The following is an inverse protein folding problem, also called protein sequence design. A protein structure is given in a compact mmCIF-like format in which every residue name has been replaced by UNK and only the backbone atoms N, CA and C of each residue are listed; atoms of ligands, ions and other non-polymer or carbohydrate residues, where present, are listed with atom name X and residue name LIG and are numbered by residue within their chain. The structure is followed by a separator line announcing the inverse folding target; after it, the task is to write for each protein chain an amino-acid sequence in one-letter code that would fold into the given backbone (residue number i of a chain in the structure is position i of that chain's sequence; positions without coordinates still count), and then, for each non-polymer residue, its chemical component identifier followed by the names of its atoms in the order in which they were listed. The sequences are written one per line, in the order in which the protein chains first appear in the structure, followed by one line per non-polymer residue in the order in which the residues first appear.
data_IF_264685938810
#
_entry.id   IF_264685938810
#
_cell.length_a   1.000
_cell.length_b   1.000
_cell.length_c   1.000
_cell.angle_alpha   90.00
_cell.angle_beta   90.00
_cell.angle_gamma   90.00
#
_symmetry.space_group_name_H-M   'P 1'
#
loop_
_entity.id
_entity.type
_entity.pdbx_description
1 polymer ?
#
# COMPACT_ATOMS: atom_id res chain seq x y z
N UNK A 1 -4.16 -4.87 -64.75
CA UNK A 1 -4.50 -4.83 -63.53
C UNK A 1 -3.64 -4.44 -62.51
N UNK A 2 -3.36 -3.44 -62.10
CA UNK A 2 -2.80 -2.84 -60.48
C UNK A 2 -3.60 -3.64 -59.31
N UNK A 3 -2.67 -4.51 -58.36
CA UNK A 3 -3.17 -4.87 -57.41
C UNK A 3 -2.57 -3.78 -56.06
N UNK A 4 -3.57 -3.19 -55.45
CA UNK A 4 -3.47 -1.93 -54.35
C UNK A 4 -3.19 -3.03 -53.13
N UNK A 5 -2.01 -3.28 -52.52
CA UNK A 5 -2.12 -3.88 -51.56
C UNK A 5 -2.17 -2.70 -50.05
N UNK A 6 -3.47 -2.84 -49.42
CA UNK A 6 -3.60 -1.86 -48.55
C UNK A 6 -3.31 -2.31 -47.41
N UNK A 7 -2.07 -1.66 -46.26
CA UNK A 7 -1.68 -1.76 -45.38
C UNK A 7 -2.13 -1.26 -44.89
N UNK A 8 -2.65 -2.33 -43.64
CA UNK A 8 -3.69 -2.23 -42.62
C UNK A 8 -2.12 -1.75 -41.44
N UNK A 9 -2.51 -0.21 -40.92
CA UNK A 9 -1.45 -0.40 -39.83
C UNK A 9 -2.54 -0.40 -38.92
N UNK A 10 -1.95 -1.28 -38.36
CA UNK A 10 -2.76 -1.70 -36.38
C UNK A 10 -2.25 -0.28 -35.74
N UNK A 11 -2.64 0.46 -35.63
CA UNK A 11 -2.70 1.51 -34.43
C UNK A 11 -2.92 1.03 -33.04
N UNK A 12 -2.33 0.72 -32.33
CA UNK A 12 -2.61 0.60 -31.24
C UNK A 12 -3.32 1.60 -30.23
N UNK A 13 -4.37 1.17 -29.81
CA UNK A 13 -5.14 2.63 -28.93
C UNK A 13 -4.18 2.37 -27.91
N UNK A 14 -3.41 3.59 -27.44
CA UNK A 14 -2.74 3.95 -26.59
C UNK A 14 -2.76 3.11 -25.39
N UNK A 15 -2.42 2.66 -24.50
CA UNK A 15 -2.06 1.98 -23.30
C UNK A 15 -1.82 3.65 -22.69
N UNK A 16 -3.09 4.20 -21.96
CA UNK A 16 -2.53 4.94 -21.41
C UNK A 16 -2.35 4.10 -20.01
N UNK A 17 -0.86 4.28 -20.20
CA UNK A 17 -0.01 3.80 -18.30
C UNK A 17 -0.75 3.70 -17.13
N UNK A 18 -1.84 3.75 -16.81
CA UNK A 18 -2.20 3.45 -15.47
C UNK A 18 -1.66 2.37 -14.68
N UNK A 19 -0.53 2.40 -14.67
CA UNK A 19 -0.21 0.67 -13.90
C UNK A 19 -0.87 0.47 -12.64
N UNK A 20 -1.91 -0.59 -12.86
CA UNK A 20 -2.89 -0.80 -12.14
C UNK A 20 -2.66 -1.27 -10.94
N UNK A 21 -1.88 -0.99 -10.26
CA UNK A 21 -1.26 -1.56 -8.95
C UNK A 21 -2.52 -2.79 -8.02
N UNK A 22 -2.58 -3.28 -8.18
CA UNK A 22 -3.74 -4.47 -7.58
C UNK A 22 -2.41 -4.48 -6.23
N UNK A 23 -3.77 -4.84 -5.01
CA UNK A 23 -2.88 -5.62 -3.78
C UNK A 23 -3.00 -6.56 -3.94
N UNK A 24 -1.81 -7.16 -3.23
CA UNK A 24 -1.47 -8.72 -3.27
C UNK A 24 -2.01 -9.26 -2.40
N UNK A 25 -3.06 -10.38 -2.37
CA UNK A 25 -4.00 -10.82 -1.75
C UNK A 25 -5.07 -9.97 -1.70
N UNK A 26 -5.76 -9.29 -2.38
CA UNK A 26 -6.81 -8.69 -2.87
C UNK A 26 -8.15 -9.79 -2.63
N UNK A 27 -8.11 -10.82 -2.18
CA UNK A 27 -9.05 -12.22 -2.45
C UNK A 27 -9.26 -12.11 -0.87
N UNK A 28 -8.43 -11.24 -0.04
CA UNK A 28 -9.14 -10.90 1.36
C UNK A 28 -9.55 -10.20 2.03
N UNK A 29 -9.79 -9.01 1.22
CA UNK A 29 -10.41 -8.03 0.60
C UNK A 29 -11.60 -7.87 0.24
N UNK A 30 -12.80 -7.93 1.45
CA UNK A 30 -13.85 -7.84 0.87
C UNK A 30 -14.30 -5.58 0.65
N UNK A 31 -15.10 -5.46 -0.82
CA UNK A 31 -15.61 -3.73 -0.53
C UNK A 31 -16.60 -3.91 0.83
N UNK A 32 -16.88 -2.54 1.45
CA UNK A 32 -17.87 -2.47 2.43
C UNK A 32 -18.11 -1.41 2.28
N UNK A 33 -19.51 -0.98 3.06
CA UNK A 33 -20.12 0.58 3.14
C UNK A 33 -20.00 1.02 4.97
N UNK A 34 -19.55 2.02 4.43
CA UNK A 34 -19.74 2.49 6.04
C UNK A 34 -20.95 3.58 5.65
N UNK A 35 -22.24 3.56 6.44
CA UNK A 35 -23.17 4.43 6.46
C UNK A 35 -22.74 5.36 7.17
N UNK A 36 -22.85 6.33 6.89
CA UNK A 36 -22.62 7.72 7.60
C UNK A 36 -23.52 8.11 8.73
N UNK A 37 -25.07 7.25 8.42
CA UNK A 37 -25.91 7.31 9.58
C UNK A 37 -26.04 6.44 10.22
N UNK A 38 -25.56 5.54 10.28
CA UNK A 38 -25.29 4.27 10.84
C UNK A 38 -24.11 4.50 12.31
N UNK A 39 -24.12 3.71 12.93
CA UNK A 39 -23.72 3.72 13.95
C UNK A 39 -22.08 3.74 14.24
N UNK A 40 -21.52 4.62 14.69
CA UNK A 40 -19.82 4.93 14.63
C UNK A 40 -19.10 3.33 14.43
N UNK A 41 -18.20 3.97 14.33
CA UNK A 41 -17.06 2.21 14.04
C UNK A 41 -16.73 2.79 15.72
N UNK A 42 -16.74 1.42 16.96
CA UNK A 42 -16.53 1.57 17.78
C UNK A 42 -14.66 1.45 18.20
N UNK A 43 -13.89 1.09 17.17
CA UNK A 43 -12.70 1.79 16.96
C UNK A 43 -12.14 1.78 15.88
N UNK A 44 -11.45 3.09 15.57
CA UNK A 44 -10.71 3.75 14.67
C UNK A 44 -9.33 4.25 15.30
N UNK A 45 -8.16 3.84 14.08
CA UNK A 45 -6.94 4.11 14.64
C UNK A 45 -6.53 4.89 12.79
N UNK A 46 -5.02 5.25 13.04
CA UNK A 46 -4.29 5.62 11.78
C UNK A 46 -2.86 5.29 11.93
N UNK A 47 -2.45 4.86 11.59
CA UNK A 47 -0.57 4.44 11.49
C UNK A 47 0.39 5.03 10.42
N UNK A 48 1.39 5.07 10.45
CA UNK A 48 2.70 6.13 9.96
C UNK A 48 3.45 5.13 9.82
N UNK A 49 3.42 4.23 8.54
CA UNK A 49 4.45 3.17 8.06
C UNK A 49 5.51 3.99 7.05
N UNK A 50 7.10 3.80 7.69
CA UNK A 50 8.34 4.39 6.77
C UNK A 50 7.98 3.73 5.53
N UNK A 51 8.56 3.95 4.47
CA UNK A 51 9.00 3.17 3.29
C UNK A 51 10.24 4.15 2.41
N UNK A 52 11.28 2.97 2.11
CA UNK A 52 12.31 3.78 1.22
C UNK A 52 12.15 3.44 -0.30
N UNK A 53 11.94 4.01 -1.50
CA UNK A 53 12.22 3.60 -2.58
C UNK A 53 13.83 3.60 -2.59
N UNK A 54 14.56 4.43 -1.67
CA UNK A 54 16.07 3.96 -2.27
C UNK A 54 16.60 4.29 -0.84
N UNK A 55 17.76 3.82 -0.88
CA UNK A 55 18.91 4.57 0.37
C UNK A 55 20.22 4.55 -0.36
N UNK A 56 20.91 5.57 0.49
CA UNK A 56 22.39 5.83 0.10
C UNK A 56 23.24 4.55 0.63
N UNK A 57 24.32 4.38 -0.22
CA UNK A 57 25.54 3.60 0.46
C UNK A 57 26.72 4.05 0.49
N UNK A 58 27.06 4.47 1.67
CA UNK A 58 28.36 4.91 2.14
C UNK A 58 28.65 6.68 1.80
N UNK A 59 27.64 6.98 0.78
CA UNK A 59 27.86 8.54 0.46
C UNK A 59 26.26 9.46 -0.20
N UNK A 60 26.20 9.96 0.10
CA UNK A 60 24.56 10.91 -0.62
C UNK A 60 24.81 10.83 -2.07
N UNK A 61 25.54 10.68 -2.69
CA UNK A 61 25.53 10.60 -3.83
C UNK A 61 25.77 9.07 -4.65
N UNK A 62 25.49 8.04 -3.51
CA UNK A 62 25.69 6.64 -4.07
C UNK A 62 24.12 5.99 -3.82
N UNK A 63 22.96 6.04 -4.39
CA UNK A 63 22.00 4.80 -4.12
C UNK A 63 21.72 3.87 -4.49
N UNK A 64 20.88 3.04 -3.76
CA UNK A 64 20.58 1.83 -3.76
C UNK A 64 18.74 1.45 -4.10
N UNK A 65 18.15 1.55 -5.02
CA UNK A 65 16.97 1.33 -5.63
C UNK A 65 16.39 0.18 -4.52
N UNK A 66 15.48 -0.24 -4.01
CA UNK A 66 14.56 -0.90 -3.54
C UNK A 66 13.02 -0.76 -3.39
N UNK A 67 12.83 -1.98 -3.61
CA UNK A 67 10.96 -2.38 -3.71
C UNK A 67 10.66 -2.68 -2.40
N UNK A 68 9.81 -2.13 -2.31
CA UNK A 68 8.76 -1.90 -1.07
C UNK A 68 7.54 -2.82 -0.79
N UNK A 69 7.18 -3.22 0.38
CA UNK A 69 5.94 -3.99 0.68
C UNK A 69 5.68 -3.30 1.89
N UNK A 70 4.42 -2.68 1.83
CA UNK A 70 3.57 -2.79 3.13
C UNK A 70 2.57 -3.74 2.97
N UNK A 71 2.59 -4.30 4.42
CA UNK A 71 1.77 -5.27 5.00
C UNK A 71 1.02 -5.31 5.84
N UNK A 72 -0.27 -5.37 5.61
CA UNK A 72 -1.51 -5.29 6.98
C UNK A 72 -2.20 -6.33 7.17
N UNK A 73 -2.12 -6.76 8.58
CA UNK A 73 -2.29 -7.71 9.21
C UNK A 73 -3.87 -7.69 10.35
N UNK A 74 -4.70 -8.41 10.12
CA UNK A 74 -5.62 -8.34 10.69
C UNK A 74 -5.74 -9.37 11.90
N UNK A 75 -4.68 -8.81 12.98
CA UNK A 75 -4.62 -9.62 14.44
C UNK A 75 -5.69 -10.80 15.04
N UNK A 76 -6.53 -10.16 15.13
CA UNK A 76 -7.59 -10.48 15.86
C UNK A 76 -8.55 -11.90 14.91
N UNK A 77 -8.67 -12.98 15.78
CA UNK A 77 -8.78 -14.46 15.68
C UNK A 77 -10.73 -14.32 15.38
N UNK A 78 -11.34 -13.46 15.32
CA UNK A 78 -12.73 -13.89 15.00
C UNK A 78 -13.14 -12.50 14.34
N UNK A 79 -12.82 -11.27 14.48
CA UNK A 79 -13.73 -10.04 14.25
C UNK A 79 -13.26 -9.70 12.75
N UNK A 80 -13.56 -8.98 11.64
CA UNK A 80 -13.22 -8.38 10.52
C UNK A 80 -12.02 -6.73 11.09
N UNK A 81 -11.19 -6.32 10.23
CA UNK A 81 -10.84 -5.07 10.08
C UNK A 81 -11.63 -4.25 8.88
N UNK A 82 -11.32 -3.29 8.94
CA UNK A 82 -12.06 -2.18 8.06
C UNK A 82 -10.78 -1.30 7.98
N UNK A 83 -10.18 -1.46 6.76
CA UNK A 83 -9.28 -0.39 5.93
C UNK A 83 -10.03 1.00 5.39
N UNK A 84 -10.28 1.78 6.18
CA UNK A 84 -10.69 3.10 5.31
C UNK A 84 -10.33 4.04 4.35
N UNK A 85 -8.56 3.83 4.24
CA UNK A 85 -7.65 4.37 3.49
C UNK A 85 -6.54 3.69 3.75
N UNK A 86 -5.80 3.88 2.51
CA UNK A 86 -4.32 3.44 2.50
C UNK A 86 -3.31 4.57 1.18
N UNK A 87 -3.40 5.71 2.00
CA UNK A 87 -2.56 6.04 1.25
C UNK A 87 -1.06 6.28 1.25
N UNK A 88 -0.25 6.66 -0.32
CA UNK A 88 0.96 6.60 -0.55
C UNK A 88 1.60 8.23 -0.30
N UNK A 89 2.52 8.42 0.39
CA UNK A 89 3.29 9.97 -0.06
C UNK A 89 4.90 10.11 0.00
N UNK A 90 5.36 10.88 -0.57
CA UNK A 90 6.89 11.15 -1.00
C UNK A 90 7.12 11.67 0.33
N UNK A 91 8.77 11.97 0.02
CA UNK A 91 9.80 12.80 1.06
C UNK A 91 9.17 14.19 1.53
N UNK A 92 8.54 14.89 0.60
CA UNK A 92 8.07 15.89 1.26
C UNK A 92 6.87 16.26 1.10
N UNK A 93 6.26 15.40 1.79
CA UNK A 93 4.22 15.08 1.94
C UNK A 93 3.60 15.27 1.41
N UNK A 94 3.80 15.17 -0.07
CA UNK A 94 2.80 14.96 -0.98
C UNK A 94 1.95 13.82 -1.28
N UNK A 95 0.96 14.13 -1.51
CA UNK A 95 -0.09 12.68 -1.94
C UNK A 95 0.46 12.03 -3.21
N UNK A 96 1.05 10.86 -3.39
CA UNK A 96 1.52 10.32 -4.28
C UNK A 96 0.10 9.31 -5.42
N UNK A 97 -0.46 8.53 -3.80
CA UNK A 97 -1.40 7.41 -4.70
C UNK A 97 -2.14 7.34 -3.24
N UNK A 98 -3.81 6.36 -4.29
CA UNK A 98 -4.58 5.90 -2.83
C UNK A 98 -4.63 4.58 -3.67
N UNK A 99 -4.68 3.81 -2.99
CA UNK A 99 -4.84 2.15 -2.73
C UNK A 99 -6.03 1.46 -2.25
N UNK A 100 -7.22 2.94 -1.90
CA UNK A 100 -8.21 2.14 -1.93
C UNK A 100 -9.22 3.11 -2.57
N UNK A 101 -10.37 3.04 -3.15
CA UNK A 101 -11.34 3.68 -3.63
C UNK A 101 -12.47 3.67 -2.63
N UNK A 102 -12.48 3.00 -2.04
CA UNK A 102 -13.51 2.96 -0.65
C UNK A 102 -13.15 1.62 0.37
N UNK A 103 -14.06 1.80 1.48
CA UNK A 103 -13.84 1.39 2.34
C UNK A 103 -13.76 -0.55 2.29
N UNK A 104 -12.65 -1.04 2.65
CA UNK A 104 -12.45 -2.80 2.64
C UNK A 104 -12.43 -3.53 3.72
N UNK A 105 -13.34 -4.13 3.88
CA UNK A 105 -13.11 -5.19 5.35
C UNK A 105 -11.94 -6.53 5.10
N UNK A 106 -11.15 -6.28 5.63
CA UNK A 106 -10.09 -7.68 5.93
C UNK A 106 -10.72 -8.38 6.96
N UNK A 107 -10.79 -9.66 6.41
CA UNK A 107 -11.21 -11.32 7.38
C UNK A 107 -10.09 -10.88 8.63
N UNK A 108 -10.68 -12.11 9.65
CA UNK A 108 -10.29 -12.34 10.45
C UNK A 108 -8.89 -12.89 10.27
N UNK A 109 -7.59 -12.59 11.06
CA UNK A 109 -6.04 -13.49 10.91
C UNK A 109 -5.98 -13.40 9.10
N UNK A 110 -6.56 -11.95 8.72
CA UNK A 110 -5.85 -11.87 6.82
C UNK A 110 -5.06 -11.06 7.15
N UNK A 111 -4.27 -10.93 6.32
CA UNK A 111 -3.67 -10.35 5.13
C UNK A 111 -3.68 -9.53 3.63
N UNK A 112 -3.63 -8.23 3.87
CA UNK A 112 -3.10 -7.58 2.63
C UNK A 112 -1.83 -6.48 2.65
N UNK A 113 -1.45 -6.84 0.99
CA UNK A 113 0.28 -6.07 0.72
C UNK A 113 -0.20 -5.15 -0.41
N UNK A 114 0.43 -4.23 0.00
CA UNK A 114 0.39 -2.88 -1.16
C UNK A 114 2.41 -3.30 -1.27
N UNK A 115 2.70 -3.28 -2.94
CA UNK A 115 3.61 -3.20 -3.08
C UNK A 115 4.26 -1.96 -4.51
N UNK A 116 5.59 -1.22 -3.78
CA UNK A 116 5.82 -0.13 -4.37
C UNK A 116 7.14 -1.00 -5.17
N UNK A 117 7.48 -1.05 -6.53
CA UNK A 117 8.14 -1.30 -7.42
C UNK A 117 9.44 -0.74 -7.26
N UNK A 118 10.50 -1.22 -7.77
CA UNK A 118 12.04 -0.92 -7.41
C UNK A 118 11.91 0.03 -8.75
N UNK A 119 11.19 0.10 -9.65
CA UNK A 119 11.40 1.15 -10.91
C UNK A 119 10.85 2.31 -10.10
N UNK A 120 9.56 2.49 -9.23
CA UNK A 120 8.89 3.11 -8.75
C UNK A 120 9.78 3.86 -7.33
N UNK A 121 10.40 5.41 -8.10
CA UNK A 121 11.46 6.22 -7.44
C UNK A 121 10.77 7.44 -6.72
N UNK A 122 9.62 7.71 -7.22
CA UNK A 122 8.86 8.75 -6.81
C UNK A 122 8.98 9.17 -5.10
N UNK A 123 8.22 8.28 -4.78
CA UNK A 123 8.40 8.26 -2.82
C UNK A 123 9.79 8.86 -2.05
N UNK A 124 10.93 8.54 -2.80
CA UNK A 124 12.37 9.24 -2.31
C UNK A 124 12.69 8.02 -0.74
N UNK A 125 13.47 8.70 -0.37
CA UNK A 125 14.21 8.01 0.91
C UNK A 125 13.54 8.08 2.40
N UNK A 126 12.66 9.16 2.42
CA UNK A 126 11.48 9.55 3.24
C UNK A 126 9.95 9.35 3.17
N UNK A 127 9.86 8.11 1.85
CA UNK A 127 8.09 8.01 1.32
C UNK A 127 7.42 7.18 2.93
N UNK A 128 6.34 7.51 2.88
CA UNK A 128 5.66 6.81 4.14
C UNK A 128 4.29 6.48 3.40
N UNK A 129 3.38 5.27 4.29
CA UNK A 129 1.87 4.82 4.12
C UNK A 129 1.41 6.11 5.20
N UNK A 130 0.20 6.51 5.23
CA UNK A 130 -0.50 6.62 5.71
C UNK A 130 -1.87 5.46 6.27
N UNK A 131 -2.42 4.59 6.84
CA UNK A 131 -3.81 3.86 7.58
C UNK A 131 -4.35 3.99 8.16
N UNK A 132 -5.29 4.74 7.57
CA UNK A 132 -6.53 4.19 8.19
C UNK A 132 -7.29 3.33 7.94
N UNK A 133 -7.99 2.90 9.55
CA UNK A 133 -8.59 1.50 9.91
C UNK A 133 -10.01 1.93 10.68
N UNK A 134 -10.64 1.05 11.08
CA UNK A 134 -11.51 1.05 12.17
C UNK A 134 -11.76 -0.75 12.28
N UNK A 135 -13.25 -0.70 12.83
CA UNK A 135 -13.68 -2.35 13.42
C UNK A 135 -15.28 -1.57 13.98
N UNK A 136 -16.33 -2.61 13.87
CA UNK A 136 -17.59 -1.82 14.09
C UNK A 136 -17.70 -2.56 15.78
N UNK A 137 -16.72 -3.38 16.65
CA UNK A 137 -16.41 -3.85 17.87
C UNK A 137 -14.77 -3.92 18.20
N UNK A 138 -14.80 -3.51 19.35
CA UNK A 138 -12.92 -3.91 20.19
C UNK A 138 -13.09 -4.99 19.25
N UNK A 139 -11.58 -4.96 18.54
CA UNK A 139 -10.78 -5.97 17.97
C UNK A 139 -9.13 -5.61 18.32
N UNK A 140 -8.41 -6.74 18.25
CA UNK A 140 -6.61 -6.68 18.27
C UNK A 140 -6.31 -5.81 17.82
N UNK A 141 -5.36 -5.13 18.20
CA UNK A 141 -4.67 -3.68 17.54
C UNK A 141 -3.26 -4.82 16.09
N UNK A 142 -3.85 -4.06 15.06
CA UNK A 142 -3.42 -4.59 13.88
C UNK A 142 -1.88 -4.38 13.71
N UNK A 143 -1.44 -5.38 13.23
CA UNK A 143 -0.10 -5.58 12.39
C UNK A 143 0.24 -5.08 11.14
N UNK A 144 1.13 -3.91 11.26
CA UNK A 144 1.58 -3.02 9.99
C UNK A 144 2.80 -2.79 9.74
N UNK A 145 3.28 -2.98 8.94
CA UNK A 145 5.12 -3.08 8.39
C UNK A 145 5.31 -2.90 7.33
N UNK A 146 6.59 -2.07 7.11
CA UNK A 146 6.88 -2.42 5.49
C UNK A 146 8.48 -3.18 5.52
N UNK A 147 8.41 -3.66 4.40
CA UNK A 147 9.25 -4.77 4.12
C UNK A 147 10.04 -4.21 2.88
N UNK A 148 11.44 -3.73 2.53
CA UNK A 148 12.24 -2.94 1.97
C UNK A 148 12.93 -4.45 1.47
N UNK A 149 13.74 -4.25 -0.15
CA UNK A 149 14.21 -5.68 -0.84
C UNK A 149 15.63 -4.95 -1.59
N UNK A 150 16.22 -4.86 -1.64
CA UNK A 150 17.24 -4.18 -2.91
C UNK A 150 18.82 -4.90 -3.00
N UNK A 151 19.59 -5.08 -4.08
CA UNK A 151 20.33 -5.39 -3.82
C UNK A 151 21.62 -4.17 -4.18
N UNK A 152 23.12 -4.46 -3.60
CA UNK A 152 24.53 -3.96 -3.56
C UNK A 152 25.42 -4.98 -4.05
N UNK A 153 25.43 -4.63 -5.39
CA UNK A 153 26.43 -5.66 -6.14
C UNK A 153 25.59 -6.78 -6.97
N UNK A 154 26.51 -7.82 -5.94
CA UNK A 154 26.01 -9.07 -6.07
C UNK A 154 24.96 -9.42 -4.76
N UNK A 155 24.76 -8.98 -3.62
CA UNK A 155 24.34 -9.44 -2.30
C UNK A 155 23.18 -7.85 -1.95
N UNK A 156 22.16 -9.24 -2.08
CA UNK A 156 20.83 -8.70 -1.53
C UNK A 156 20.79 -8.48 0.05
N UNK A 157 20.12 -7.05 0.22
CA UNK A 157 19.89 -6.20 1.13
C UNK A 157 18.15 -6.56 1.34
N UNK A 158 18.35 -6.42 2.58
CA UNK A 158 16.55 -6.14 2.81
C UNK A 158 16.24 -5.98 4.37
N UNK A 159 15.82 -5.13 4.81
CA UNK A 159 15.11 -4.70 6.62
C UNK A 159 13.62 -4.49 6.86
N UNK A 160 13.09 -4.18 7.65
CA UNK A 160 12.07 -3.72 8.09
C UNK A 160 11.99 -3.11 8.61
N UNK A 161 10.21 -2.07 8.44
CA UNK A 161 9.90 -1.02 9.09
C UNK A 161 9.40 -1.03 9.89
N UNK A 162 8.39 -0.84 11.08
CA UNK A 162 7.39 -0.93 11.46
C UNK A 162 6.26 0.06 11.52
N UNK A 163 5.16 -0.07 11.51
CA UNK A 163 4.15 1.11 11.71
C UNK A 163 4.23 1.28 12.76
N UNK A 164 3.41 2.79 13.14
CA UNK A 164 3.61 3.58 14.26
C UNK A 164 1.89 3.94 14.63
N UNK A 165 1.24 3.56 15.36
CA UNK A 165 0.04 3.98 15.56
C UNK A 165 0.48 5.82 15.87
N UNK A 166 -0.12 6.75 15.11
CA UNK A 166 -0.46 7.96 15.24
C UNK A 166 -1.56 8.45 16.00
N UNK A 167 -2.44 7.87 15.77
CA UNK A 167 -3.92 8.45 16.07
C UNK A 167 -5.14 7.36 16.45
N UNK A 168 -5.51 7.16 18.02
CA UNK A 168 -6.21 5.74 17.83
C UNK A 168 -7.71 6.47 18.93
N UNK A 169 -8.69 6.37 18.41
CA UNK A 169 -9.94 6.29 19.01
C UNK A 169 -11.07 4.89 19.34
N UNK A 170 -11.35 4.86 20.57
CA UNK A 170 -11.99 3.64 20.96
C UNK A 170 -10.92 3.04 21.90
N UNK A 171 -11.25 1.57 22.10
CA UNK A 171 -10.10 0.59 23.12
C UNK A 171 -9.79 -0.55 21.97
N UNK A 172 -8.85 -0.96 22.30
CA UNK A 172 -8.47 -2.27 21.36
C UNK A 172 -8.56 -3.74 22.87
N UNK A 173 -8.21 -4.68 22.14
CA UNK A 173 -8.32 -5.57 22.82
C UNK A 173 -6.61 -5.80 23.06
#
# INVERSE_FOLDING_TARGET
MLAALLLYSCEDPGMTDRAQFYPVGRTALTRTVIDPAGPPLAVRGEFYIPIYSHIYWGRSTRETDLSATLSIRNADHAKALILLKVDYYDSVGAKLREYLDAPAELAAMATVDFVIEVDDKVGGSGANFIVEWGAREPIAEPVMESVMLGQVGSRGISFLSPGRPVKQVGKTE
#
